data_IF_895736147646
#
_entry.id   IF_895736147646
#
_cell.length_a   1.000
_cell.length_b   1.000
_cell.length_c   1.000
_cell.angle_alpha   90.00
_cell.angle_beta   90.00
_cell.angle_gamma   90.00
#
_symmetry.space_group_name_H-M   'P 1'
#
loop_
_entity.id
_entity.type
_entity.pdbx_description
1 polymer ?
#
# COMPACT_ATOMS: atom_id res chain seq x y z
N UNK A 1 13.26 25.04 -32.98
CA UNK A 1 12.02 24.43 -32.13
C UNK A 1 12.65 23.32 -31.60
N UNK A 2 12.64 23.73 -30.39
CA UNK A 2 12.73 22.17 -29.16
C UNK A 2 11.14 21.51 -28.90
N UNK A 3 10.88 20.43 -29.30
CA UNK A 3 9.58 20.62 -28.60
C UNK A 3 8.80 20.76 -27.22
N UNK A 4 7.79 21.37 -27.30
CA UNK A 4 7.25 21.35 -25.65
C UNK A 4 7.15 20.20 -24.91
N UNK A 5 7.94 20.58 -23.72
CA UNK A 5 7.67 19.52 -22.68
C UNK A 5 6.71 19.03 -22.52
N UNK A 6 6.45 17.89 -22.67
CA UNK A 6 4.99 17.00 -22.40
C UNK A 6 5.22 16.47 -20.54
N UNK A 7 3.95 17.56 -20.03
CA UNK A 7 3.80 16.45 -18.56
C UNK A 7 2.67 15.37 -18.73
N UNK A 8 2.86 14.65 -18.25
CA UNK A 8 1.28 13.45 -18.22
C UNK A 8 1.53 13.28 -16.53
N UNK A 9 0.19 13.70 -16.39
CA UNK A 9 -0.29 13.37 -15.09
C UNK A 9 -1.16 12.20 -14.78
N UNK A 10 -0.95 11.75 -13.59
CA UNK A 10 -1.73 9.92 -13.12
C UNK A 10 -2.15 10.46 -12.02
N UNK A 11 -3.53 10.38 -11.98
CA UNK A 11 -4.23 10.27 -10.84
C UNK A 11 -4.92 8.95 -10.24
N UNK A 12 -4.48 8.40 -9.61
CA UNK A 12 -4.62 7.07 -8.63
C UNK A 12 -5.90 7.61 -7.50
N UNK A 13 -7.42 7.06 -7.45
CA UNK A 13 -8.21 7.17 -6.33
C UNK A 13 -8.73 6.07 -5.76
N UNK A 14 -7.87 6.04 -4.56
CA UNK A 14 -8.02 4.38 -3.78
C UNK A 14 -9.41 4.50 -3.33
N UNK A 15 -9.93 2.72 -3.52
CA UNK A 15 -11.03 2.09 -2.98
C UNK A 15 -12.05 3.04 -3.96
N UNK A 16 -12.03 3.24 -5.34
CA UNK A 16 -13.17 3.26 -6.30
C UNK A 16 -13.05 2.25 -7.08
N UNK A 17 -13.79 1.57 -6.70
CA UNK A 17 -14.41 0.22 -7.01
C UNK A 17 -15.20 0.53 -8.31
N UNK A 18 -15.54 -0.52 -9.09
CA UNK A 18 -16.88 -0.50 -9.87
C UNK A 18 -18.18 -0.15 -9.14
N UNK A 19 -18.23 -0.86 -8.36
CA UNK A 19 -19.57 -1.08 -7.95
C UNK A 19 -20.53 0.16 -7.42
N UNK A 20 -18.80 1.01 -6.75
CA UNK A 20 -19.44 2.50 -5.94
C UNK A 20 -19.65 3.23 -7.21
N UNK A 21 -19.14 3.30 -8.59
CA UNK A 21 -19.17 4.19 -10.14
C UNK A 21 -20.70 3.81 -10.43
N UNK A 22 -21.22 2.41 -10.37
CA UNK A 22 -22.60 2.00 -11.02
C UNK A 22 -23.74 2.66 -10.88
N UNK A 23 -23.94 3.74 -9.39
CA UNK A 23 -24.93 4.39 -8.77
C UNK A 23 -24.59 5.53 -8.77
N UNK A 24 -23.48 6.34 -8.89
CA UNK A 24 -22.99 7.79 -9.30
C UNK A 24 -22.56 7.72 -10.55
N UNK A 25 -22.88 9.49 -10.86
CA UNK A 25 -22.16 9.99 -11.92
C UNK A 25 -20.66 10.40 -11.11
N UNK A 26 -19.24 10.14 -12.18
CA UNK A 26 -18.10 10.26 -11.72
C UNK A 26 -17.43 10.89 -12.93
N UNK A 27 -16.82 11.75 -12.88
CA UNK A 27 -15.81 12.94 -13.82
C UNK A 27 -16.37 13.21 -15.15
N UNK A 28 -17.95 12.92 -14.92
CA UNK A 28 -18.40 13.09 -16.73
C UNK A 28 -18.01 13.76 -17.94
N UNK A 29 -16.99 14.97 -17.41
CA UNK A 29 -16.68 15.64 -18.40
C UNK A 29 -15.39 15.06 -19.32
N UNK A 30 -14.83 13.51 -18.82
CA UNK A 30 -14.04 13.10 -19.75
C UNK A 30 -14.74 12.13 -21.03
N UNK A 31 -14.31 12.25 -21.98
CA UNK A 31 -15.05 11.84 -22.79
C UNK A 31 -14.54 9.99 -23.29
N UNK A 32 -13.39 9.91 -22.81
CA UNK A 32 -12.86 8.49 -22.66
C UNK A 32 -12.69 7.87 -21.44
N UNK A 33 -13.61 6.47 -21.44
CA UNK A 33 -14.10 5.68 -20.22
C UNK A 33 -13.49 4.30 -21.22
N UNK A 34 -12.75 3.44 -20.08
CA UNK A 34 -12.06 2.34 -20.09
C UNK A 34 -12.68 1.59 -18.56
N UNK A 35 -13.54 0.39 -18.79
CA UNK A 35 -13.53 -0.73 -17.51
C UNK A 35 -12.15 -1.06 -17.32
N UNK A 36 -11.31 -0.97 -16.24
CA UNK A 36 -9.90 -1.91 -15.83
C UNK A 36 -9.94 -2.65 -14.93
N UNK A 37 -9.54 -4.02 -15.14
CA UNK A 37 -9.92 -4.79 -13.94
C UNK A 37 -8.23 -5.09 -13.26
N UNK A 38 -8.74 -5.32 -12.33
CA UNK A 38 -7.49 -4.92 -10.99
C UNK A 38 -6.97 -6.30 -11.13
N UNK A 39 -5.28 -5.95 -10.35
CA UNK A 39 -4.87 -7.09 -9.85
C UNK A 39 -4.39 -7.73 -8.55
N UNK A 40 -5.03 -8.61 -8.22
CA UNK A 40 -5.62 -8.97 -6.95
C UNK A 40 -6.05 -8.62 -6.10
N UNK A 41 -6.68 -7.13 -6.14
CA UNK A 41 -8.22 -6.67 -5.76
C UNK A 41 -7.43 -5.39 -4.88
N UNK A 42 -5.82 -5.00 -4.88
CA UNK A 42 -5.06 -4.60 -3.51
C UNK A 42 -4.43 -3.78 -4.47
N UNK A 43 -4.26 -2.34 -3.79
CA UNK A 43 -3.14 -1.53 -4.60
C UNK A 43 -1.98 -2.09 -4.31
N UNK A 44 -1.52 -2.51 -3.35
CA UNK A 44 -0.10 -3.45 -3.61
C UNK A 44 0.46 -4.56 -4.47
N UNK A 45 -0.48 -4.97 -5.29
CA UNK A 45 -0.44 -5.82 -6.23
C UNK A 45 -0.71 -4.80 -7.62
N UNK A 46 -1.46 -3.87 -7.47
CA UNK A 46 -2.11 -3.43 -8.82
C UNK A 46 -0.90 -2.18 -9.28
N UNK A 47 -0.74 -1.32 -8.01
CA UNK A 47 0.17 -0.48 -8.61
C UNK A 47 1.61 -0.63 -9.26
N UNK A 48 2.14 -1.55 -8.54
CA UNK A 48 3.42 -2.33 -9.33
C UNK A 48 3.58 -2.81 -10.99
N UNK A 49 2.38 -3.31 -10.68
CA UNK A 49 2.14 -3.82 -12.06
C UNK A 49 2.03 -3.16 -12.89
N UNK A 50 0.68 -1.95 -12.78
CA UNK A 50 1.07 -0.76 -13.70
C UNK A 50 2.05 0.35 -13.77
N UNK A 51 3.03 0.33 -12.88
CA UNK A 51 4.15 1.32 -13.47
C UNK A 51 5.32 0.38 -14.19
N UNK A 52 5.31 -0.54 -13.89
CA UNK A 52 6.41 -1.79 -13.88
C UNK A 52 5.95 -3.00 -15.69
N UNK A 53 4.92 -3.11 -15.46
CA UNK A 53 4.06 -4.00 -16.61
C UNK A 53 4.36 -5.85 -16.05
N UNK A 54 4.83 -5.63 -14.83
CA UNK A 54 5.10 -7.08 -14.52
C UNK A 54 4.06 -7.53 -13.53
N UNK A 55 3.95 -8.68 -13.53
CA UNK A 55 3.02 -9.59 -12.88
C UNK A 55 3.46 -9.55 -11.21
N UNK A 56 3.09 -10.12 -10.21
CA UNK A 56 2.99 -9.72 -8.57
C UNK A 56 3.88 -11.27 -8.70
N UNK A 57 4.14 -12.34 -9.00
CA UNK A 57 5.04 -13.02 -9.25
C UNK A 57 6.32 -12.88 -9.38
N UNK A 58 6.56 -12.33 -10.26
CA UNK A 58 7.81 -11.10 -10.95
C UNK A 58 8.53 -9.94 -10.29
N UNK A 59 7.32 -9.16 -9.34
CA UNK A 59 8.11 -7.78 -8.56
C UNK A 59 8.14 -8.67 -7.17
N UNK A 60 7.30 -9.15 -6.67
CA UNK A 60 7.42 -10.23 -5.27
C UNK A 60 6.19 -9.16 -4.43
N UNK A 61 5.67 -8.11 -5.06
CA UNK A 61 4.54 -7.61 -4.73
C UNK A 61 2.88 -8.06 -5.02
N UNK A 62 2.60 -9.71 -4.44
CA UNK A 62 1.66 -10.22 -4.19
C UNK A 62 0.31 -9.71 -3.42
N UNK A 63 1.23 -9.21 -1.90
CA UNK A 63 0.33 -9.34 -0.51
C UNK A 63 1.40 -7.98 -0.10
N UNK A 64 0.20 -7.31 1.13
CA UNK A 64 1.12 -6.06 1.78
C UNK A 64 1.71 -6.11 2.63
N UNK A 65 1.84 -7.52 3.19
CA UNK A 65 2.84 -8.17 4.54
C UNK A 65 2.60 -9.64 3.57
N UNK A 66 4.07 -9.93 3.15
CA UNK A 66 4.43 -11.35 2.76
C UNK A 66 4.69 -12.18 3.96
N UNK A 67 4.50 -13.33 3.32
CA UNK A 67 5.12 -14.44 4.34
C UNK A 67 6.27 -14.42 4.78
N UNK A 68 6.66 -14.07 6.31
CA UNK A 68 8.10 -14.11 6.52
C UNK A 68 8.90 -15.60 6.28
N UNK A 69 9.99 -15.43 5.65
CA UNK A 69 10.99 -16.81 5.47
C UNK A 69 11.95 -17.48 6.48
N UNK A 70 11.87 -15.83 7.54
CA UNK A 70 13.16 -16.42 8.38
C UNK A 70 12.33 -16.05 9.78
N UNK A 71 13.44 -15.06 10.14
CA UNK A 71 13.06 -14.60 12.17
C UNK A 71 11.83 -13.22 11.47
N UNK A 72 10.70 -12.72 12.39
CA UNK A 72 9.99 -11.88 12.15
C UNK A 72 10.75 -10.35 13.23
N UNK A 73 10.63 -9.25 12.47
CA UNK A 73 10.94 -7.68 13.14
C UNK A 73 10.37 -7.56 14.56
N UNK A 74 8.87 -8.50 14.62
CA UNK A 74 8.13 -8.69 15.31
C UNK A 74 8.69 -9.80 16.83
N UNK A 75 9.11 -10.65 15.94
CA UNK A 75 9.99 -11.79 17.86
C UNK A 75 10.71 -11.24 18.98
N UNK A 76 11.17 -10.20 18.57
CA UNK A 76 11.70 -9.30 19.84
C UNK A 76 10.40 -8.62 20.94
N UNK A 77 9.68 -8.69 19.84
CA UNK A 77 8.21 -7.95 21.08
C UNK A 77 8.04 -9.38 21.86
N UNK A 78 8.07 -10.48 21.42
CA UNK A 78 7.75 -11.51 22.30
C UNK A 78 7.99 -11.65 23.72
N UNK A 79 9.39 -11.11 23.67
CA UNK A 79 10.18 -10.54 25.01
C UNK A 79 9.50 -9.83 25.89
N UNK A 80 8.28 -8.77 25.70
CA UNK A 80 7.49 -8.49 26.06
C UNK A 80 6.07 -8.63 26.70
N UNK A 81 6.13 -9.52 25.98
CA UNK A 81 4.65 -10.29 26.13
C UNK A 81 3.70 -10.60 27.61
N UNK A 82 5.05 -10.08 28.36
CA UNK A 82 4.83 -9.87 30.22
C UNK A 82 3.97 -8.53 30.39
N UNK A 83 4.31 -7.84 29.12
CA UNK A 83 4.01 -6.59 30.35
C UNK A 83 2.37 -6.13 30.18
N UNK A 84 2.10 -5.60 30.96
CA UNK A 84 0.41 -5.60 32.18
C UNK A 84 -0.62 -4.68 30.58
N UNK A 85 -1.32 -4.92 30.17
CA UNK A 85 -2.31 -4.04 28.98
C UNK A 85 -2.33 -2.44 29.35
N UNK A 86 -2.37 -2.15 30.35
CA UNK A 86 -1.99 -0.53 30.77
C UNK A 86 -1.00 -0.05 30.01
N UNK A 87 -0.25 -1.00 30.02
CA UNK A 87 1.13 -0.63 29.48
C UNK A 87 1.53 -0.65 28.09
N UNK A 88 1.13 -2.15 27.45
CA UNK A 88 1.24 -2.08 26.42
C UNK A 88 0.17 -1.67 25.39
N UNK A 89 -0.94 -1.46 25.52
CA UNK A 89 -1.86 -0.65 24.99
C UNK A 89 -1.93 0.90 25.19
N UNK A 90 -0.85 1.48 25.92
CA UNK A 90 -0.64 2.50 26.00
C UNK A 90 -0.42 3.45 24.74
N UNK A 91 -1.18 4.47 24.08
CA UNK A 91 -0.98 5.11 22.87
C UNK A 91 0.29 5.91 23.35
N UNK A 92 0.70 6.39 24.39
CA UNK A 92 1.96 7.22 24.79
C UNK A 92 2.88 6.87 24.64
N UNK A 93 2.94 5.88 25.45
CA UNK A 93 4.19 4.28 24.99
C UNK A 93 4.60 3.66 23.93
N UNK A 94 3.23 3.86 23.41
CA UNK A 94 3.64 3.23 22.20
C UNK A 94 4.13 4.04 20.47
N UNK A 95 3.60 5.21 20.81
CA UNK A 95 3.96 6.23 20.30
C UNK A 95 5.55 6.88 20.36
N UNK A 96 6.01 7.05 21.57
CA UNK A 96 7.60 6.77 21.63
C UNK A 96 8.41 5.96 21.24
N UNK A 97 8.03 4.61 21.23
CA UNK A 97 8.66 3.19 21.03
C UNK A 97 8.69 3.49 19.09
N UNK A 98 7.67 3.50 18.68
CA UNK A 98 7.40 3.47 17.15
C UNK A 98 8.50 4.14 16.33
N UNK A 99 8.95 5.65 16.95
CA UNK A 99 9.73 6.45 16.40
C UNK A 99 11.12 5.71 16.39
N UNK A 100 11.32 4.67 17.47
CA UNK A 100 12.69 4.52 17.72
C UNK A 100 12.89 2.76 17.03
N UNK A 101 11.68 2.22 16.66
CA UNK A 101 11.60 0.77 16.02
C UNK A 101 11.45 1.07 14.78
N UNK A 102 10.45 2.06 13.68
CA UNK A 102 10.27 2.30 12.50
C UNK A 102 11.69 2.29 11.59
N UNK A 103 12.85 2.56 12.14
CA UNK A 103 13.67 2.42 11.32
C UNK A 103 13.93 1.10 11.23
N UNK A 104 13.62 0.19 11.64
CA UNK A 104 14.52 -1.11 11.44
C UNK A 104 13.24 -2.27 10.44
N UNK A 105 12.38 -1.65 10.84
CA UNK A 105 11.31 -2.18 10.10
C UNK A 105 10.75 -1.62 8.54
N UNK A 106 11.38 -2.26 7.07
CA UNK A 106 10.78 -1.92 6.19
C UNK A 106 9.49 -2.79 5.57
N UNK A 107 9.06 -2.31 4.80
CA UNK A 107 7.49 -2.10 4.47
C UNK A 107 6.98 -1.40 3.41
N UNK A 108 5.73 -1.79 3.08
CA UNK A 108 5.03 -0.95 1.78
C UNK A 108 5.22 0.49 1.15
N UNK A 109 5.86 1.20 1.87
CA UNK A 109 6.64 2.47 1.45
C UNK A 109 8.04 2.68 2.06
N UNK A 110 8.90 1.41 2.05
CA UNK A 110 10.07 1.39 2.86
C UNK A 110 10.95 1.44 1.24
#
# INVERSE_FOLDING_TARGET
MTMPERVALFVFVDALGFNLLRSREFLPEFEFRAGLRTVLGYSCACHPTLFSGRMPHDHGHGAMYPLNQGGSPLEAANSWSWLPPRIADNHRVRARLQGQIGREVSGYFS
#
